data_IF_269124128563
#
_entry.id   IF_269124128563
#
_cell.length_a   1.000
_cell.length_b   1.000
_cell.length_c   1.000
_cell.angle_alpha   90.00
_cell.angle_beta   90.00
_cell.angle_gamma   90.00
#
_symmetry.space_group_name_H-M   'P 1'
#
loop_
_entity.id
_entity.type
_entity.pdbx_description
1 polymer ?
#
# COMPACT_ATOMS: atom_id res chain seq x y z
N UNK A 1 4.60 -6.32 -7.98
CA UNK A 1 3.73 -5.60 -7.48
C UNK A 1 4.66 -5.12 -6.13
N UNK A 2 5.11 -4.13 -5.66
CA UNK A 2 5.45 -3.62 -4.56
C UNK A 2 4.63 -2.48 -3.77
N UNK A 3 5.12 -2.50 -2.40
CA UNK A 3 4.22 -1.31 -1.15
C UNK A 3 5.57 -1.30 -0.46
N UNK A 4 6.59 0.35 -0.71
CA UNK A 4 7.44 1.10 -0.08
C UNK A 4 6.97 1.73 0.58
N UNK A 5 7.21 1.75 1.62
CA UNK A 5 6.54 3.28 2.93
C UNK A 5 8.45 3.63 3.68
N UNK A 6 8.57 4.80 2.78
CA UNK A 6 9.86 5.33 3.24
C UNK A 6 9.83 6.05 4.86
N UNK A 7 10.74 5.69 5.65
CA UNK A 7 10.23 6.26 7.10
C UNK A 7 11.09 7.77 6.86
N UNK A 8 10.22 8.77 6.85
CA UNK A 8 10.37 9.87 6.67
C UNK A 8 9.74 10.26 8.30
N UNK A 9 10.60 11.79 8.68
CA UNK A 9 10.19 12.28 9.97
C UNK A 9 8.83 12.05 10.15
N UNK A 10 7.86 12.31 9.78
CA UNK A 10 6.29 12.10 10.08
C UNK A 10 5.74 10.67 10.75
N UNK A 11 6.43 9.68 9.73
CA UNK A 11 6.46 7.98 9.97
C UNK A 11 7.27 8.09 11.67
N UNK A 12 8.38 7.86 11.24
CA UNK A 12 9.02 8.29 12.65
C UNK A 12 8.36 8.67 14.02
N UNK A 13 8.01 10.05 13.76
CA UNK A 13 7.17 10.59 15.07
C UNK A 13 5.70 9.36 15.51
N UNK A 14 5.05 9.17 14.40
CA UNK A 14 4.78 8.07 14.36
C UNK A 14 4.82 6.64 15.36
N UNK A 15 5.46 6.43 14.81
CA UNK A 15 6.41 4.66 15.40
C UNK A 15 6.44 5.39 17.05
N UNK A 16 7.51 6.25 17.17
CA UNK A 16 7.52 6.72 19.13
C UNK A 16 6.55 7.15 19.47
N UNK A 17 5.37 7.24 19.25
CA UNK A 17 3.99 8.06 19.55
C UNK A 17 2.96 6.69 20.03
N UNK A 18 3.33 4.89 18.73
CA UNK A 18 2.30 3.94 19.11
C UNK A 18 1.64 4.37 18.36
N UNK A 19 1.42 5.01 16.97
CA UNK A 19 0.27 5.48 16.00
C UNK A 19 -0.12 4.17 15.46
N UNK A 20 -1.55 4.13 15.45
CA UNK A 20 -1.63 2.75 14.64
C UNK A 20 -1.66 2.20 13.48
N UNK A 21 -1.09 1.10 12.68
CA UNK A 21 -0.81 0.89 11.31
C UNK A 21 -1.65 1.69 10.42
N UNK A 22 -3.13 2.15 10.86
CA UNK A 22 -4.19 2.96 9.93
C UNK A 22 -3.22 4.15 9.93
N UNK A 23 -2.73 5.01 10.63
CA UNK A 23 -2.05 5.99 10.85
C UNK A 23 -0.63 6.52 10.12
N UNK A 24 -0.01 5.27 10.24
CA UNK A 24 1.46 4.85 9.59
C UNK A 24 1.11 4.88 7.97
N UNK A 25 -0.11 3.91 7.91
CA UNK A 25 -0.46 3.92 6.58
C UNK A 25 -1.09 5.13 5.87
N UNK A 26 -1.70 5.80 6.35
CA UNK A 26 -2.39 6.95 6.13
C UNK A 26 -1.28 8.46 5.75
N UNK A 27 -0.40 8.45 6.50
CA UNK A 27 0.52 9.10 6.39
C UNK A 27 1.58 8.82 4.95
N UNK A 28 2.06 7.63 5.12
CA UNK A 28 3.00 6.77 3.99
C UNK A 28 2.10 7.56 3.15
N UNK A 29 0.83 7.11 2.59
CA UNK A 29 -0.25 7.70 1.42
C UNK A 29 0.17 9.16 0.64
N UNK A 30 -0.05 9.76 2.05
CA UNK A 30 0.19 11.37 2.11
C UNK A 30 0.97 11.86 1.32
N UNK A 31 2.36 10.85 1.82
CA UNK A 31 3.57 11.14 1.10
C UNK A 31 4.36 10.32 -0.06
N UNK A 32 3.40 9.98 -0.74
CA UNK A 32 3.46 9.28 -2.09
C UNK A 32 3.71 7.72 -2.15
N UNK A 33 3.68 6.88 -0.74
CA UNK A 33 3.52 5.47 -1.01
C UNK A 33 1.94 4.99 -1.25
N UNK A 34 2.40 4.32 -2.63
CA UNK A 34 1.20 3.47 -3.11
C UNK A 34 1.47 1.91 -2.36
N UNK A 35 0.02 1.82 -2.31
CA UNK A 35 -0.36 0.54 -1.31
C UNK A 35 -0.15 -0.20 -2.43
N UNK A 36 -0.06 -1.50 -1.73
CA UNK A 36 0.34 -2.57 -2.68
C UNK A 36 -1.38 -3.18 -3.55
N UNK A 37 -2.51 -3.06 -3.27
CA UNK A 37 -3.22 -3.06 -4.01
C UNK A 37 -3.69 -2.09 -5.10
N UNK A 38 -3.00 -0.71 -4.96
CA UNK A 38 -2.98 0.11 -6.25
C UNK A 38 -1.76 -0.06 -7.16
N UNK A 39 -0.80 -0.54 -6.84
CA UNK A 39 0.04 -0.95 -7.77
C UNK A 39 -0.35 -2.38 -8.21
N UNK A 40 -1.39 -3.17 -7.86
CA UNK A 40 -1.55 -4.35 -8.40
C UNK A 40 -2.52 -4.09 -9.61
N UNK A 41 -3.66 -3.05 -9.19
CA UNK A 41 -4.61 -2.81 -10.37
C UNK A 41 -4.12 -1.80 -11.20
N UNK A 42 -3.14 -1.18 -10.40
CA UNK A 42 -2.30 -0.43 -12.31
C UNK A 42 -1.61 -1.62 -13.22
N UNK A 43 -0.92 -2.52 -12.56
CA UNK A 43 -0.46 -3.51 -13.34
C UNK A 43 -1.27 -4.51 -14.31
N UNK A 44 -2.49 -4.80 -13.79
CA UNK A 44 -3.89 -5.15 -14.37
C UNK A 44 -3.89 -4.19 -15.83
N UNK A 45 -4.44 -3.04 -15.19
CA UNK A 45 -4.79 -1.92 -16.03
C UNK A 45 -3.78 -2.08 -17.58
N UNK A 46 -2.35 -1.79 -17.12
CA UNK A 46 -1.30 -2.15 -17.97
C UNK A 46 -1.04 -3.37 -18.41
N UNK A 47 -1.99 -4.41 -18.53
CA UNK A 47 -1.90 -5.61 -18.72
C UNK A 47 -0.44 -6.57 -18.70
N UNK A 48 0.23 -6.44 -17.34
CA UNK A 48 1.36 -7.44 -16.58
C UNK A 48 0.90 -8.25 -16.08
N UNK A 49 -0.09 -8.34 -15.54
CA UNK A 49 -0.50 -9.21 -14.69
C UNK A 49 -2.12 -9.26 -14.99
N UNK A 50 -2.61 -10.39 -14.65
CA UNK A 50 -4.63 -10.61 -14.99
C UNK A 50 -5.00 -10.43 -13.18
N UNK A 51 -6.43 -10.08 -13.66
CA UNK A 51 -7.25 -10.03 -12.71
C UNK A 51 -7.21 -11.17 -11.78
N UNK A 52 -7.15 -12.33 -12.16
CA UNK A 52 -7.09 -13.76 -11.50
C UNK A 52 -6.04 -13.71 -10.68
N UNK A 53 -5.12 -13.51 -11.23
CA UNK A 53 -3.61 -13.24 -10.21
C UNK A 53 -3.74 -12.81 -9.14
N UNK A 54 -4.27 -11.18 -9.42
CA UNK A 54 -4.28 -10.46 -7.92
C UNK A 54 -5.31 -11.00 -6.95
N UNK A 55 -6.51 -11.63 -7.79
CA UNK A 55 -7.41 -12.18 -6.92
C UNK A 55 -6.83 -13.77 -5.89
N UNK A 56 -6.24 -14.21 -6.77
CA UNK A 56 -5.22 -15.20 -6.33
C UNK A 56 -4.25 -14.81 -5.21
N UNK A 57 -4.14 -13.97 -5.02
CA UNK A 57 -2.69 -13.36 -4.05
C UNK A 57 -3.80 -12.23 -2.73
N UNK A 58 -4.70 -12.58 -2.82
CA UNK A 58 -6.49 -11.60 -1.97
C UNK A 58 -6.27 -10.30 -1.90
N UNK A 59 -5.48 -9.48 -3.10
CA UNK A 59 -5.24 -8.14 -3.00
C UNK A 59 -7.19 -7.03 -3.63
N UNK A 60 -7.77 -8.32 -3.86
CA UNK A 60 -8.69 -7.89 -4.35
C UNK A 60 -10.50 -8.01 -3.24
N UNK A 61 -10.23 -9.04 -2.23
CA UNK A 61 -10.74 -8.81 -0.91
C UNK A 61 -11.67 -7.62 -0.29
N UNK A 62 -12.88 -7.45 -0.21
CA UNK A 62 -13.40 -6.41 0.37
C UNK A 62 -13.42 -6.75 1.64
N UNK A 63 -13.29 -6.58 2.65
CA UNK A 63 -14.34 -6.30 3.97
C UNK A 63 -15.11 -5.36 4.06
#
# INVERSE_FOLDING_TARGET
MYELLLVEESVHDLIINRGSSREITRIGMKEGMTCLRESAKKLVLEGVTSLSEVERVGLLKRE
#
